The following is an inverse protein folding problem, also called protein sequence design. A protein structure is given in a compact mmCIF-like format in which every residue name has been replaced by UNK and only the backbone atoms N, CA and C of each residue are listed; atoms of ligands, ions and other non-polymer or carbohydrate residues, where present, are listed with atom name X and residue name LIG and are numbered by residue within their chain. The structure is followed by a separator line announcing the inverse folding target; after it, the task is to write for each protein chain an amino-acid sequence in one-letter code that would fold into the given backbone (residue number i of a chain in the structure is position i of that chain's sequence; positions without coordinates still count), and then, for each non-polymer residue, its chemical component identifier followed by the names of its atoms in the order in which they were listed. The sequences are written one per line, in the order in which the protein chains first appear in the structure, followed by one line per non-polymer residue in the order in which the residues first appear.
data_IF_951238531019
#
_entry.id   IF_951238531019
#
_cell.length_a   1.000
_cell.length_b   1.000
_cell.length_c   1.000
_cell.angle_alpha   90.00
_cell.angle_beta   90.00
_cell.angle_gamma   90.00
#
_symmetry.space_group_name_H-M   'P 1'
#
loop_
_entity.id
_entity.type
_entity.pdbx_description
1 polymer ?
#
# COMPACT_ATOMS: atom_id res chain seq x y z
N UNK A 1 7.17 -13.34 -75.08
CA UNK A 1 6.69 -13.33 -75.60
C UNK A 1 5.14 -14.27 -75.05
N UNK A 2 4.51 -13.31 -74.94
CA UNK A 2 2.98 -13.70 -74.64
C UNK A 2 1.91 -12.32 -74.24
N UNK A 3 1.08 -12.57 -75.42
CA UNK A 3 0.26 -10.75 -75.11
C UNK A 3 -1.34 -11.45 -74.63
N UNK A 4 -2.17 -9.91 -74.09
CA UNK A 4 -3.02 -9.87 -74.02
C UNK A 4 -4.16 -11.26 -72.96
N UNK A 5 -5.39 -10.57 -72.29
CA UNK A 5 -6.72 -10.13 -72.63
C UNK A 5 -7.78 -10.14 -71.44
N UNK A 6 -7.89 -8.06 -71.90
CA UNK A 6 -9.48 -8.15 -71.45
C UNK A 6 -10.70 -8.90 -70.93
N UNK A 7 -10.84 -8.20 -69.41
CA UNK A 7 -12.64 -7.61 -70.20
C UNK A 7 -13.28 -7.43 -68.86
N UNK A 8 -13.69 -5.96 -68.71
CA UNK A 8 -14.56 -5.74 -67.61
C UNK A 8 -15.92 -6.33 -68.57
N UNK A 9 -16.67 -6.84 -67.38
CA UNK A 9 -18.52 -7.13 -67.05
C UNK A 9 -18.36 -7.45 -65.86
N UNK A 10 -19.39 -6.56 -65.00
CA UNK A 10 -20.81 -6.17 -64.62
C UNK A 10 -22.01 -7.18 -64.42
N UNK A 11 -22.04 -6.69 -63.16
CA UNK A 11 -23.66 -6.57 -62.46
C UNK A 11 -24.04 -8.33 -61.62
N UNK A 12 -24.83 -7.13 -60.81
CA UNK A 12 -25.77 -7.89 -60.27
C UNK A 12 -25.99 -8.13 -58.83
N UNK A 13 -26.93 -7.50 -58.27
CA UNK A 13 -27.10 -7.89 -56.39
C UNK A 13 -27.98 -9.36 -56.52
N UNK A 14 -28.46 -9.32 -55.31
CA UNK A 14 -28.87 -10.34 -54.24
C UNK A 14 -28.39 -11.03 -53.38
N UNK A 15 -28.68 -10.78 -52.46
CA UNK A 15 -29.69 -10.80 -51.27
C UNK A 15 -29.62 -11.95 -50.25
N UNK A 16 -30.22 -11.35 -49.12
CA UNK A 16 -30.23 -12.91 -47.87
C UNK A 16 -29.94 -13.10 -46.98
N UNK A 17 -29.26 -12.47 -46.15
CA UNK A 17 -29.51 -12.82 -44.35
C UNK A 17 -28.84 -13.91 -43.87
N UNK A 18 -27.73 -14.06 -43.12
CA UNK A 18 -27.01 -14.88 -42.16
C UNK A 18 -26.69 -13.50 -40.85
N UNK A 19 -27.30 -13.95 -40.20
CA UNK A 19 -26.54 -13.04 -38.73
C UNK A 19 -26.85 -14.03 -37.53
N UNK A 20 -25.93 -14.81 -37.11
CA UNK A 20 -26.15 -15.64 -35.88
C UNK A 20 -25.06 -15.03 -34.85
N UNK A 21 -25.65 -14.78 -33.69
CA UNK A 21 -26.10 -13.86 -32.74
C UNK A 21 -24.22 -14.25 -32.10
N UNK A 22 -23.24 -13.55 -31.56
CA UNK A 22 -22.34 -13.21 -31.20
C UNK A 22 -22.31 -11.96 -30.18
N UNK A 23 -22.76 -12.50 -29.11
CA UNK A 23 -22.23 -11.00 -28.05
C UNK A 23 -20.80 -10.60 -27.56
N UNK A 24 -20.57 -10.52 -28.20
CA UNK A 24 -19.07 -9.57 -27.93
C UNK A 24 -19.46 -8.21 -27.24
N UNK A 25 -19.36 -8.36 -25.83
CA UNK A 25 -19.58 -6.93 -24.68
C UNK A 25 -18.37 -6.07 -24.71
N UNK A 26 -18.33 -5.05 -25.68
CA UNK A 26 -17.51 -4.15 -25.88
C UNK A 26 -16.65 -3.37 -25.13
N UNK A 27 -15.42 -3.76 -25.10
CA UNK A 27 -14.63 -2.22 -24.71
C UNK A 27 -15.23 -0.74 -25.55
N UNK A 28 -15.07 -0.41 -24.34
CA UNK A 28 -14.53 0.85 -23.81
C UNK A 28 -14.54 1.98 -25.46
N UNK A 29 -15.46 3.67 -25.22
CA UNK A 29 -14.86 4.18 -25.56
C UNK A 29 -16.13 5.86 -26.42
N UNK A 30 -16.15 6.70 -25.91
CA UNK A 30 -16.54 8.04 -26.42
C UNK A 30 -17.71 9.13 -25.38
N UNK A 31 -17.27 10.36 -24.98
CA UNK A 31 -17.82 11.55 -25.43
C UNK A 31 -19.37 11.95 -24.46
N UNK A 32 -18.68 12.89 -24.23
CA UNK A 32 -19.48 14.23 -23.94
C UNK A 32 -20.86 14.27 -23.34
N UNK A 33 -20.71 15.57 -21.97
CA UNK A 33 -22.29 16.15 -22.04
C UNK A 33 -23.06 16.10 -20.58
N UNK A 34 -22.89 16.46 -19.24
CA UNK A 34 -24.28 16.81 -18.63
C UNK A 34 -25.65 15.57 -18.50
N UNK A 35 -25.13 15.18 -17.16
CA UNK A 35 -26.44 14.27 -16.39
C UNK A 35 -25.83 13.72 -14.55
N UNK A 36 -25.93 14.18 -14.17
CA UNK A 36 -26.07 13.95 -12.87
C UNK A 36 -27.16 12.67 -12.70
N UNK A 37 -26.69 11.61 -13.24
CA UNK A 37 -27.77 10.37 -12.93
C UNK A 37 -27.55 9.70 -11.65
N UNK A 38 -28.32 9.44 -11.15
CA UNK A 38 -28.12 8.46 -9.82
C UNK A 38 -26.77 7.46 -9.77
N UNK A 39 -25.69 7.67 -8.80
CA UNK A 39 -24.67 6.53 -9.00
C UNK A 39 -25.47 5.40 -8.08
N UNK A 40 -25.51 4.25 -9.03
CA UNK A 40 -26.32 3.30 -8.20
C UNK A 40 -25.15 2.72 -7.58
N UNK A 41 -25.30 1.63 -6.36
CA UNK A 41 -24.70 1.56 -4.95
C UNK A 41 -23.54 0.79 -5.22
N UNK A 42 -22.48 1.60 -5.28
CA UNK A 42 -21.09 1.04 -5.81
C UNK A 42 -20.74 -0.37 -4.76
N UNK A 43 -21.21 -1.97 -5.78
CA UNK A 43 -21.32 -2.93 -4.83
C UNK A 43 -19.22 -3.13 -4.17
N UNK A 44 -19.22 -3.10 -3.18
CA UNK A 44 -17.78 -3.33 -2.43
C UNK A 44 -17.61 -4.80 -2.74
N UNK A 45 -16.29 -4.55 -3.55
CA UNK A 45 -16.19 -6.71 -3.71
C UNK A 45 -15.38 -7.40 -2.21
N UNK A 46 -15.79 -8.41 -2.32
CA UNK A 46 -15.07 -9.36 -0.71
C UNK A 46 -13.94 -9.85 -1.06
N UNK A 47 -13.14 -9.42 -0.50
CA UNK A 47 -11.37 -9.61 -0.11
C UNK A 47 -10.95 -10.44 0.85
N UNK A 48 -9.65 -10.70 0.99
CA UNK A 48 -9.11 -11.37 2.23
C UNK A 48 -7.56 -10.36 2.24
N UNK A 49 -7.97 -9.98 3.54
CA UNK A 49 -6.53 -9.58 4.20
C UNK A 49 -5.98 -10.27 5.32
N UNK A 50 -4.54 -10.61 5.38
CA UNK A 50 -4.19 -11.70 5.94
C UNK A 50 -2.55 -11.11 6.41
N UNK A 51 -2.23 -11.62 7.55
CA UNK A 51 -0.17 -11.05 7.62
C UNK A 51 0.02 -11.56 9.23
N UNK A 52 1.29 -11.32 9.63
CA UNK A 52 1.53 -11.72 10.98
C UNK A 52 1.58 -10.45 11.73
N UNK A 53 1.37 -10.45 12.83
CA UNK A 53 1.10 -9.44 14.31
C UNK A 53 2.44 -9.74 15.10
N UNK A 54 3.21 -9.43 14.92
CA UNK A 54 4.79 -9.57 15.72
C UNK A 54 5.48 -8.32 15.98
N UNK A 55 6.04 -8.94 17.55
CA UNK A 55 6.96 -7.52 17.70
C UNK A 55 8.63 -7.99 17.56
N UNK A 56 8.97 -9.12 17.31
CA UNK A 56 10.04 -9.99 17.65
C UNK A 56 9.44 -11.43 18.39
N UNK A 57 8.43 -11.34 18.95
CA UNK A 57 7.80 -12.34 19.25
C UNK A 57 6.44 -12.58 18.97
N UNK A 58 5.42 -13.28 18.42
CA UNK A 58 4.20 -13.54 17.73
C UNK A 58 3.17 -12.77 19.39
N UNK A 59 2.64 -11.47 18.57
CA UNK A 59 1.26 -11.31 18.89
C UNK A 59 0.27 -12.27 19.33
N UNK A 60 0.58 -12.62 20.56
CA UNK A 60 -0.27 -13.90 21.05
C UNK A 60 -1.99 -13.81 21.26
N UNK A 61 -2.61 -13.74 19.94
CA UNK A 61 -4.04 -13.80 21.06
C UNK A 61 -4.71 -12.12 20.63
N UNK A 62 -3.48 -11.13 19.47
CA UNK A 62 -4.05 -9.83 19.60
C UNK A 62 -5.00 -9.13 18.84
N UNK A 63 -6.41 -8.90 19.60
CA UNK A 63 -7.07 -8.19 18.71
C UNK A 63 -6.19 -7.08 17.59
N UNK A 64 -7.73 -7.60 16.48
CA UNK A 64 -6.94 -7.06 14.63
C UNK A 64 -8.37 -6.47 14.76
N UNK A 65 -8.57 -4.75 14.37
CA UNK A 65 -9.24 -4.85 13.77
C UNK A 65 -8.70 -3.79 12.52
N UNK A 66 -9.83 -3.66 11.26
CA UNK A 66 -9.25 -2.99 10.27
C UNK A 66 -10.08 -2.48 9.56
N UNK A 67 -10.17 -0.68 9.21
CA UNK A 67 -10.68 0.03 9.25
C UNK A 67 -10.33 0.57 7.84
N UNK A 68 -11.04 0.57 6.64
CA UNK A 68 -11.39 1.08 5.43
C UNK A 68 -11.49 2.15 4.82
N UNK A 69 -11.11 2.62 3.61
CA UNK A 69 -12.11 3.90 3.11
C UNK A 69 -13.63 3.50 3.08
N UNK A 70 -13.81 1.99 2.85
CA UNK A 70 -15.46 1.46 2.63
C UNK A 70 -15.50 0.39 3.56
N UNK A 71 -15.65 -0.24 4.17
CA UNK A 71 -16.08 -1.47 5.12
C UNK A 71 -15.01 -1.49 5.97
N UNK A 72 -15.26 -2.21 7.15
CA UNK A 72 -14.33 -2.43 8.30
C UNK A 72 -14.27 -4.22 8.47
N UNK A 73 -13.41 -4.27 9.24
CA UNK A 73 -13.19 -6.01 9.37
C UNK A 73 -12.56 -6.20 11.08
N UNK A 74 -13.12 -7.14 12.15
CA UNK A 74 -12.10 -7.66 13.14
C UNK A 74 -12.41 -8.91 13.61
N UNK A 75 -11.48 -9.32 14.18
CA UNK A 75 -11.23 -10.61 14.33
C UNK A 75 -9.65 -10.91 15.31
N UNK A 76 -9.22 -11.52 15.34
CA UNK A 76 -8.26 -12.18 16.60
C UNK A 76 -7.05 -13.11 15.96
N UNK A 77 -5.59 -12.38 15.85
CA UNK A 77 -4.48 -13.20 15.37
C UNK A 77 -4.21 -14.55 16.44
N UNK A 78 -3.73 -15.45 16.11
CA UNK A 78 -3.63 -17.13 16.63
C UNK A 78 -2.65 -16.66 17.38
N UNK A 79 -2.42 -17.82 18.45
CA UNK A 79 -1.20 -18.16 19.10
C UNK A 79 0.36 -17.60 18.70
N UNK A 80 0.14 -17.58 16.97
CA UNK A 80 1.43 -17.72 16.27
C UNK A 80 1.54 -16.63 15.77
N UNK A 81 0.95 -15.86 16.08
CA UNK A 81 0.60 -13.90 15.42
C UNK A 81 -0.45 -14.04 14.51
N UNK A 82 -0.33 -15.53 13.50
CA UNK A 82 -1.60 -15.01 11.92
C UNK A 82 -2.55 -15.01 12.63
N UNK A 83 -2.97 -14.23 10.94
CA UNK A 83 -4.25 -13.55 11.08
C UNK A 83 -5.26 -13.41 9.72
N UNK A 84 -5.94 -13.55 9.78
CA UNK A 84 -6.85 -14.01 8.03
C UNK A 84 -8.19 -13.27 8.60
N UNK A 85 -9.17 -12.40 7.53
CA UNK A 85 -9.92 -11.55 7.59
C UNK A 85 -10.90 -11.69 6.28
N UNK A 86 -11.79 -12.07 6.06
CA UNK A 86 -12.04 -12.07 4.37
C UNK A 86 -13.81 -10.89 4.91
N UNK A 87 -13.89 -10.00 4.25
CA UNK A 87 -14.85 -9.15 4.07
C UNK A 87 -14.93 -7.99 2.88
N UNK A 88 -16.44 -7.57 3.06
CA UNK A 88 -16.28 -6.38 1.50
C UNK A 88 -15.69 -5.25 2.16
N UNK A 89 -14.15 -4.77 1.57
CA UNK A 89 -14.09 -3.68 1.64
C UNK A 89 -13.22 -3.27 0.18
N UNK A 90 -12.89 -1.92 0.42
CA UNK A 90 -12.33 -1.07 -0.54
C UNK A 90 -11.28 -0.20 0.17
N UNK A 91 -10.19 -0.31 -0.64
CA UNK A 91 -8.84 0.07 0.30
C UNK A 91 -8.52 1.77 0.14
N UNK A 92 -7.52 2.06 0.57
CA UNK A 92 -6.78 2.12 1.68
C UNK A 92 -7.42 1.52 2.92
N UNK A 93 -6.64 0.48 3.62
CA UNK A 93 -7.29 0.16 5.17
C UNK A 93 -6.03 0.50 6.00
N UNK A 94 -6.35 0.77 6.98
CA UNK A 94 -5.81 1.13 8.26
C UNK A 94 -5.64 -0.14 9.12
N UNK A 95 -4.72 -0.91 9.75
CA UNK A 95 -4.90 -2.09 10.43
C UNK A 95 -4.42 -1.96 11.54
N UNK A 96 -5.06 -2.29 12.74
CA UNK A 96 -4.41 -1.87 14.04
C UNK A 96 -4.67 -3.56 14.50
N UNK A 97 -3.51 -3.98 15.70
CA UNK A 97 -3.24 -5.32 16.43
C UNK A 97 -2.90 -4.83 17.61
N UNK A 98 -3.75 -5.36 18.42
CA UNK A 98 -3.04 -4.83 20.03
C UNK A 98 -3.78 -6.19 21.17
N UNK A 99 -2.40 -6.61 22.15
CA UNK A 99 -2.44 -7.51 23.12
C UNK A 99 -2.95 -6.66 24.13
N UNK A 100 -3.08 -5.27 24.92
CA UNK A 100 -3.69 -4.74 25.67
C UNK A 100 -1.73 -3.87 25.92
N UNK A 101 -0.57 -5.08 25.97
CA UNK A 101 0.69 -4.33 26.24
C UNK A 101 1.34 -3.44 24.82
N UNK A 102 0.76 -3.76 24.04
CA UNK A 102 1.45 -3.06 22.67
C UNK A 102 -0.25 -2.61 21.90
N UNK A 103 0.12 -1.42 21.10
CA UNK A 103 -0.66 -1.73 19.69
C UNK A 103 -0.26 -1.39 18.92
N UNK A 104 0.15 -1.28 17.66
CA UNK A 104 0.54 -0.97 16.58
C UNK A 104 -0.53 -1.58 15.71
N UNK A 105 0.17 -0.08 14.41
CA UNK A 105 -0.67 -0.43 13.19
C UNK A 105 0.34 -0.40 11.86
N UNK A 106 -0.61 -0.67 10.97
CA UNK A 106 -0.08 -1.19 9.37
C UNK A 106 -1.63 -0.64 8.47
N UNK A 107 -0.57 -0.82 7.00
CA UNK A 107 -1.42 -0.65 6.23
C UNK A 107 -2.16 -1.88 5.29
N UNK A 108 -2.97 -1.45 4.89
CA UNK A 108 -3.58 -2.63 3.44
C UNK A 108 -3.74 -1.83 2.02
N UNK A 109 -3.17 -1.97 1.02
CA UNK A 109 -3.55 -0.84 0.06
C UNK A 109 -4.59 -1.99 -0.93
N UNK A 110 -4.68 -3.15 -0.12
CA UNK A 110 -5.74 -3.85 -0.68
C UNK A 110 -5.85 -5.24 -0.61
N UNK A 111 -6.38 -6.64 -1.23
CA UNK A 111 -6.33 -7.82 -0.80
C UNK A 111 -4.92 -8.33 -0.51
N UNK A 112 -4.60 -8.96 0.43
CA UNK A 112 -3.19 -9.91 0.43
C UNK A 112 -2.41 -9.86 1.61
N UNK A 113 -1.02 -10.32 2.14
CA UNK A 113 -0.30 -10.18 3.28
C UNK A 113 -0.07 -8.77 3.77
N UNK A 114 -0.53 -8.24 4.72
CA UNK A 114 -0.06 -7.15 5.33
C UNK A 114 0.43 -7.00 6.72
N UNK A 115 1.21 -7.22 7.56
CA UNK A 115 1.86 -7.39 8.44
C UNK A 115 1.92 -6.30 9.75
N UNK A 116 1.33 -6.78 10.86
CA UNK A 116 1.13 -5.93 11.91
C UNK A 116 2.91 -5.93 12.38
N UNK A 117 3.65 -4.94 12.49
CA UNK A 117 5.29 -5.02 13.38
C UNK A 117 5.57 -3.69 13.64
N UNK A 118 6.57 -3.23 14.69
CA UNK A 118 7.15 -2.01 14.54
C UNK A 118 7.89 -1.69 13.14
N UNK A 119 7.71 -2.34 12.70
CA UNK A 119 8.80 -1.81 10.87
C UNK A 119 7.66 -1.24 10.02
N UNK A 120 6.22 -1.57 10.16
CA UNK A 120 4.99 -1.16 9.85
C UNK A 120 4.38 0.35 10.68
N UNK A 121 4.56 -0.02 11.38
CA UNK A 121 4.78 1.16 12.56
C UNK A 121 5.32 2.51 12.08
N UNK A 122 6.62 2.46 11.86
CA UNK A 122 7.48 3.46 11.15
C UNK A 122 7.50 3.45 9.51
N UNK A 123 6.79 3.04 9.13
CA UNK A 123 6.52 3.27 8.18
C UNK A 123 5.13 4.22 8.16
N UNK A 124 4.38 4.15 8.54
CA UNK A 124 3.20 4.70 8.74
C UNK A 124 3.55 6.16 9.48
N UNK A 125 4.48 6.22 10.00
CA UNK A 125 5.27 7.42 10.98
C UNK A 125 6.26 8.16 9.89
N UNK A 126 6.67 7.35 8.97
CA UNK A 126 7.62 7.97 8.00
C UNK A 126 6.49 8.59 6.77
N UNK A 127 5.82 7.99 6.21
CA UNK A 127 4.35 8.31 5.15
C UNK A 127 3.81 9.30 6.11
N UNK A 128 3.37 9.29 7.26
CA UNK A 128 2.76 10.77 7.73
C UNK A 128 3.59 11.96 7.98
N UNK A 129 4.89 11.86 8.29
CA UNK A 129 5.90 12.96 8.31
C UNK A 129 6.28 13.29 6.59
N UNK A 130 6.34 12.64 5.72
CA UNK A 130 6.08 12.95 4.71
C UNK A 130 5.07 14.38 3.80
N UNK A 131 3.75 13.09 4.54
CA UNK A 131 2.16 13.91 3.89
C UNK A 131 2.50 15.52 4.85
N UNK A 132 2.95 15.38 5.59
CA UNK A 132 3.09 16.28 6.99
C UNK A 132 2.06 16.63 8.06
N UNK A 133 1.85 15.73 8.15
CA UNK A 133 0.98 15.00 9.31
C UNK A 133 1.83 14.03 10.01
N UNK A 134 1.16 13.69 11.56
CA UNK A 134 1.90 12.85 12.29
C UNK A 134 0.74 11.56 12.26
N UNK A 135 1.57 10.52 13.14
CA UNK A 135 0.45 9.17 12.76
C UNK A 135 -0.71 9.10 12.97
N UNK A 136 -1.33 9.73 14.26
CA UNK A 136 -2.62 9.64 14.84
C UNK A 136 -3.27 10.59 13.60
N UNK A 137 -3.03 11.78 12.40
CA UNK A 137 -3.54 12.51 11.86
C UNK A 137 -3.74 12.03 10.89
N UNK A 138 -2.55 10.92 10.27
CA UNK A 138 -2.43 10.21 9.42
C UNK A 138 -3.40 9.01 9.38
N UNK A 139 -3.89 7.85 10.11
CA UNK A 139 -4.67 7.25 10.91
C UNK A 139 -6.24 7.83 10.59
N UNK A 140 -6.70 9.05 11.18
CA UNK A 140 -8.04 9.60 11.36
C UNK A 140 -8.13 10.10 9.90
N UNK A 141 -7.33 10.52 9.22
CA UNK A 141 -7.69 11.00 8.05
C UNK A 141 -7.79 10.12 7.56
N UNK A 142 -7.52 8.64 6.73
CA UNK A 142 -7.33 7.79 5.65
C UNK A 142 -8.63 7.15 5.26
N UNK A 143 -9.71 7.63 5.92
CA UNK A 143 -11.25 7.24 5.57
C UNK A 143 -11.68 8.66 4.52
N UNK A 144 -11.23 9.74 4.92
CA UNK A 144 -11.33 10.65 4.27
C UNK A 144 -10.41 11.75 3.10
N UNK A 145 -9.35 12.10 3.39
CA UNK A 145 -8.12 12.90 3.11
C UNK A 145 -8.01 12.07 1.60
N UNK A 146 -7.99 12.77 0.80
CA UNK A 146 -7.87 12.43 -0.74
C UNK A 146 -6.30 12.27 -0.89
N UNK A 147 -5.33 13.08 -0.20
CA UNK A 147 -3.98 13.04 -0.57
C UNK A 147 -3.49 11.69 0.08
N UNK A 148 -3.94 11.75 1.44
CA UNK A 148 -3.63 10.12 2.35
C UNK A 148 -3.97 8.96 1.67
N UNK A 149 -5.42 8.51 1.22
CA UNK A 149 -5.70 7.88 0.61
C UNK A 149 -4.79 7.54 -0.83
N UNK A 150 -4.33 8.71 -1.85
CA UNK A 150 -3.56 8.74 -2.63
C UNK A 150 -1.98 7.91 -2.77
N UNK A 151 -1.29 8.01 -1.66
CA UNK A 151 -0.49 7.86 -0.95
C UNK A 151 -0.25 6.42 -0.39
N UNK A 152 -1.38 6.21 0.73
CA UNK A 152 -1.27 4.59 1.33
C UNK A 152 -2.15 3.53 -0.61
N UNK A 153 -2.19 4.40 -1.15
CA UNK A 153 -2.62 3.03 -2.15
C UNK A 153 -1.60 3.18 -3.13
N UNK A 154 -0.29 4.16 -3.50
CA UNK A 154 0.53 4.20 -4.39
C UNK A 154 2.13 3.06 -3.49
N UNK A 155 1.92 1.65 -4.61
CA UNK A 155 2.78 0.87 -4.05
C UNK A 155 4.54 1.72 -4.45
N UNK A 156 4.26 2.61 -5.50
CA UNK A 156 5.68 3.60 -5.05
C UNK A 156 5.61 4.50 -3.71
N UNK A 157 5.29 5.00 -3.32
CA UNK A 157 5.06 5.90 -1.98
C UNK A 157 5.41 4.76 -0.73
N UNK A 158 4.71 3.98 -0.55
CA UNK A 158 4.99 2.88 0.65
C UNK A 158 6.33 2.41 -0.14
N UNK A 159 6.53 1.39 -0.75
CA UNK A 159 7.96 1.11 -1.29
C UNK A 159 9.29 2.40 -0.99
N UNK A 160 9.28 3.76 -1.23
CA UNK A 160 10.12 4.68 -0.80
C UNK A 160 9.82 4.93 0.68
N UNK A 161 8.93 5.02 1.29
CA UNK A 161 8.84 4.94 2.72
C UNK A 161 9.13 3.83 3.73
N UNK A 162 8.84 2.33 3.20
CA UNK A 162 9.70 1.12 3.34
C UNK A 162 11.34 1.24 3.47
N UNK A 163 11.60 2.12 1.95
CA UNK A 163 13.33 2.15 1.80
C UNK A 163 13.90 3.20 2.82
N UNK A 164 13.45 4.10 3.35
CA UNK A 164 13.33 5.67 3.80
C UNK A 164 13.55 4.28 5.80
N UNK A 165 12.74 4.23 5.83
CA UNK A 165 12.92 3.24 7.47
C UNK A 165 14.09 1.91 7.44
N UNK A 166 14.24 1.80 6.29
CA UNK A 166 15.42 0.54 6.16
C UNK A 166 16.55 1.56 6.15
N UNK A 167 16.31 2.66 5.94
CA UNK A 167 18.26 4.03 5.94
C UNK A 167 18.12 4.06 6.94
N UNK A 168 17.09 5.24 7.61
CA UNK A 168 17.31 4.67 9.47
C UNK A 168 17.61 4.10 10.05
N UNK A 169 17.24 2.93 10.05
CA UNK A 169 17.82 1.48 10.88
C UNK A 169 19.17 1.15 10.47
N UNK A 170 19.26 1.27 9.41
CA UNK A 170 21.33 1.47 8.82
C UNK A 170 22.03 2.39 9.50
N UNK A 171 21.29 3.47 9.58
CA UNK A 171 22.39 4.57 10.03
C UNK A 171 22.37 4.84 11.10
N UNK A 172 21.21 4.62 12.19
CA UNK A 172 21.13 4.54 13.53
C UNK A 172 21.66 3.03 14.04
N UNK A 173 21.38 1.84 14.11
CA UNK A 173 21.74 0.71 14.80
C UNK A 173 22.92 -0.02 13.78
N UNK A 174 23.40 0.05 12.18
CA UNK A 174 23.87 -0.26 11.65
C UNK A 174 22.97 -1.95 10.94
N UNK A 175 22.22 -2.06 11.05
CA UNK A 175 21.03 -2.77 10.59
C UNK A 175 20.70 -2.84 9.36
N UNK A 176 20.88 -4.04 8.48
CA UNK A 176 20.62 -4.55 6.98
C UNK A 176 19.03 -5.16 7.21
N UNK A 177 18.06 -4.85 6.86
CA UNK A 177 16.86 -5.50 7.31
C UNK A 177 17.01 -6.83 6.08
N UNK A 178 16.79 -7.92 6.17
CA UNK A 178 16.89 -8.97 5.18
C UNK A 178 15.65 -8.92 3.84
N UNK A 179 14.70 -7.76 4.08
CA UNK A 179 14.34 -7.37 3.23
C UNK A 179 13.39 -6.19 3.23
N UNK A 180 13.67 -4.96 2.36
CA UNK A 180 12.60 -3.80 2.13
C UNK A 180 11.58 -3.85 1.87
N UNK A 181 10.90 -4.84 1.76
CA UNK A 181 8.96 -5.66 1.60
C UNK A 181 8.31 -6.03 2.50
N UNK A 182 8.71 -5.28 3.82
CA UNK A 182 8.46 -5.71 4.96
C UNK A 182 6.72 -5.59 5.32
N UNK A 183 6.57 -4.46 4.73
CA UNK A 183 4.97 -4.58 4.83
C UNK A 183 4.15 -5.70 4.46
N UNK A 184 4.39 -6.62 3.47
CA UNK A 184 4.11 -7.36 2.62
C UNK A 184 4.72 -8.87 2.64
N UNK A 185 5.91 -8.82 3.22
CA UNK A 185 6.83 -10.10 3.35
C UNK A 185 6.21 -10.71 4.02
N UNK A 186 5.35 -12.39 3.88
CA UNK A 186 4.92 -13.31 4.68
C UNK A 186 6.11 -13.90 5.65
N UNK A 187 6.04 -14.09 7.02
CA UNK A 187 6.99 -14.63 8.16
C UNK A 187 6.16 -15.04 9.05
N UNK A 188 7.10 -16.22 9.90
CA UNK A 188 6.68 -16.84 10.73
C UNK A 188 7.10 -16.31 11.99
N UNK A 189 6.71 -15.90 13.15
CA UNK A 189 7.69 -15.40 14.60
C UNK A 189 8.77 -16.78 15.09
N UNK A 190 9.68 -16.74 15.59
CA UNK A 190 10.86 -17.90 15.35
C UNK A 190 11.54 -18.21 13.93
N UNK A 191 11.51 -17.37 13.30
CA UNK A 191 12.03 -17.89 11.86
C UNK A 191 13.33 -16.78 11.12
N UNK A 192 14.34 -17.33 11.03
CA UNK A 192 14.99 -16.66 10.03
C UNK A 192 13.97 -15.64 9.31
N UNK A 193 14.61 -14.30 8.89
CA UNK A 193 14.30 -13.38 8.16
C UNK A 193 13.50 -12.08 8.37
N UNK A 194 12.11 -11.65 8.14
CA UNK A 194 11.93 -10.51 9.03
C UNK A 194 11.61 -10.52 10.11
N UNK A 195 11.26 -11.70 10.92
CA UNK A 195 11.54 -11.70 12.41
C UNK A 195 13.00 -11.70 13.28
N UNK A 196 13.93 -12.35 12.48
CA UNK A 196 14.89 -12.08 12.87
C UNK A 196 15.79 -10.82 12.84
N UNK A 197 15.11 -9.89 11.78
CA UNK A 197 15.28 -8.43 11.58
C UNK A 197 14.77 -7.86 13.29
N UNK A 198 13.26 -8.15 13.59
CA UNK A 198 12.71 -7.59 14.63
C UNK A 198 13.30 -7.90 15.65
N UNK A 199 14.02 -9.33 16.15
CA UNK A 199 14.61 -9.66 17.23
C UNK A 199 15.98 -8.61 17.09
N UNK A 200 16.80 -8.29 16.14
CA UNK A 200 17.93 -7.86 16.15
C UNK A 200 17.77 -6.34 16.77
N UNK A 201 16.80 -5.66 15.66
CA UNK A 201 16.45 -4.42 16.42
C UNK A 201 15.92 -4.12 17.34
N UNK A 202 15.17 -5.24 18.47
CA UNK A 202 14.85 -5.15 19.86
C UNK A 202 16.27 -5.00 20.32
N UNK A 203 17.34 -6.01 20.22
CA UNK A 203 18.35 -6.34 20.68
C UNK A 203 19.30 -5.31 21.24
N UNK A 204 19.04 -4.54 19.92
CA UNK A 204 19.68 -3.05 19.53
C UNK A 204 19.29 -1.90 20.19
N UNK A 205 17.63 -1.83 21.32
CA UNK A 205 17.14 -0.86 21.36
C UNK A 205 16.71 -0.21 20.72
N UNK A 206 16.45 -0.52 19.40
CA UNK A 206 15.60 0.05 19.09
C UNK A 206 13.81 0.27 19.23
N UNK A 207 13.90 -1.55 19.46
CA UNK A 207 12.27 -1.35 20.28
C UNK A 207 12.14 -1.59 21.76
N UNK A 208 11.09 -0.96 22.46
CA UNK A 208 11.09 -0.97 23.68
C UNK A 208 10.67 -2.55 24.42
N UNK A 209 10.83 -2.78 25.14
CA UNK A 209 10.44 -4.78 26.08
C UNK A 209 9.07 -4.99 25.44
N UNK A 210 7.72 -4.21 25.10
CA UNK A 210 6.77 -4.49 25.03
C UNK A 210 6.92 -4.47 23.34
N UNK A 211 7.83 -4.23 22.63
CA UNK A 211 7.95 -3.90 20.90
C UNK A 211 7.63 -2.85 20.66
N UNK A 212 7.14 -1.99 20.88
CA UNK A 212 6.89 -0.27 20.28
C UNK A 212 8.19 0.23 19.94
N UNK A 213 8.35 0.96 18.94
CA UNK A 213 9.18 1.79 18.62
C UNK A 213 10.33 2.85 19.37
N UNK A 214 11.22 2.88 19.84
CA UNK A 214 11.46 3.81 20.87
C UNK A 214 11.27 5.33 20.42
N UNK A 215 10.94 6.36 21.15
CA UNK A 215 11.31 7.67 20.89
C UNK A 215 11.99 8.01 19.80
N UNK A 216 13.27 7.88 19.88
CA UNK A 216 14.24 8.24 19.37
C UNK A 216 14.46 7.73 18.04
N UNK A 217 13.93 6.24 17.81
CA UNK A 217 13.64 6.20 16.12
C UNK A 217 12.65 7.08 15.68
N UNK A 218 11.53 7.00 16.65
CA UNK A 218 10.25 7.79 16.01
C UNK A 218 10.46 8.73 15.21
N UNK A 219 11.61 9.88 16.19
CA UNK A 219 11.80 10.83 16.11
C UNK A 219 12.84 10.95 14.42
N UNK A 220 13.65 10.19 14.62
CA UNK A 220 14.39 9.62 13.58
C UNK A 220 14.04 9.61 12.18
N UNK A 221 13.08 8.60 11.90
CA UNK A 221 11.94 8.27 11.11
C UNK A 221 11.22 9.22 10.50
N UNK A 222 10.12 10.03 11.41
CA UNK A 222 9.78 11.35 11.14
C UNK A 222 10.85 12.45 10.56
N UNK A 223 11.69 12.59 10.58
CA UNK A 223 12.27 13.42 10.24
C UNK A 223 13.28 13.07 9.01
N UNK A 224 13.19 11.95 9.10
CA UNK A 224 13.20 11.18 7.43
C UNK A 224 12.13 11.51 6.23
N UNK A 225 11.03 11.52 6.85
CA UNK A 225 9.86 11.49 6.31
C UNK A 225 9.50 13.48 5.39
N UNK A 226 9.78 13.58 6.85
CA UNK A 226 9.26 15.44 6.47
C UNK A 226 10.57 15.61 5.63
N UNK A 227 12.09 15.08 5.20
CA UNK A 227 12.91 15.42 4.84
C UNK A 227 12.65 15.01 2.87
N UNK A 228 12.12 13.78 3.22
CA UNK A 228 11.35 13.35 1.61
C UNK A 228 10.35 14.03 0.79
N UNK A 229 9.63 15.12 1.54
CA UNK A 229 8.80 15.42 0.87
C UNK A 229 9.22 17.01 0.50
N UNK A 230 10.57 17.61 1.23
CA UNK A 230 10.98 18.85 0.79
C UNK A 230 11.52 18.66 -0.80
N UNK A 231 11.00 19.32 -1.75
CA UNK A 231 11.22 19.09 -2.98
C UNK A 231 13.03 19.66 -3.56
N UNK A 232 13.09 18.96 -3.76
CA UNK A 232 15.42 19.02 -4.12
C UNK A 232 15.35 20.46 -4.55
N UNK A 233 15.33 21.53 -4.11
CA UNK A 233 15.81 22.88 -4.81
C UNK A 233 16.45 23.06 -5.66
N UNK A 234 15.87 22.91 -7.07
CA UNK A 234 16.96 23.41 -8.30
C UNK A 234 17.90 23.85 -8.15
N UNK A 235 19.07 23.00 -8.42
CA UNK A 235 20.70 23.24 -8.97
C UNK A 235 20.24 24.54 -10.17
N UNK A 236 19.95 26.08 -10.01
CA UNK A 236 19.86 27.24 -10.96
C UNK A 236 20.40 28.32 -10.17
N UNK A 237 21.82 27.94 -10.30
CA UNK A 237 22.71 28.88 -10.22
C UNK A 237 22.55 30.30 -10.53
N UNK A 238 22.56 31.27 -9.93
CA UNK A 238 22.16 32.42 -10.99
C UNK A 238 23.54 33.04 -11.29
N UNK A 239 24.65 32.96 -12.20
CA UNK A 239 25.93 33.44 -12.83
C UNK A 239 25.45 35.29 -13.19
N UNK A 240 25.50 36.17 -11.89
CA UNK A 240 25.54 37.29 -12.49
C UNK A 240 26.80 37.99 -12.92
N UNK A 241 27.16 37.97 -14.40
CA UNK A 241 27.74 38.14 -14.97
C UNK A 241 27.74 39.34 -16.01
N UNK A 242 28.20 40.56 -15.52
CA UNK A 242 27.82 41.81 -16.13
C UNK A 242 29.86 41.92 -16.80
N UNK A 243 29.95 42.41 -17.96
CA UNK A 243 30.26 43.13 -18.39
C UNK A 243 29.60 44.61 -18.89
#
# INVERSE_FOLDING_TARGET
MKTNHTKLRAARWIGLGIVAAATMAACGGGGDSGGGGPVGPQTVASGKISGTAAVGAAMANASITIACAQGNGAGTATASGAYTLSFAFSGPCSITGSTGSATLHSLANGSGTFNVTPLTELMLVYLAAELGTDLNGLLAGLGSNTAYQAAASNNADLAAAQGGVAAVLKKLYGITLSTSAFLTTAFTPGQPGADADLDALQAAGAFTSNGTPSATLLSAVAAAGTTANSPTGGTGGSTSGTP
#
